data_IF_315809115356
#
_entry.id   IF_315809115356
#
_cell.length_a   1.000
_cell.length_b   1.000
_cell.length_c   1.000
_cell.angle_alpha   90.00
_cell.angle_beta   90.00
_cell.angle_gamma   90.00
#
_symmetry.space_group_name_H-M   'P 1'
#
loop_
_entity.id
_entity.type
_entity.pdbx_description
1 polymer ?
#
# COMPACT_ATOMS: atom_id res chain seq x y z
N UNK A 1 20.29 -10.41 5.77
CA UNK A 1 19.58 -9.97 4.68
C UNK A 1 19.54 -8.32 4.95
N UNK A 2 20.15 -7.66 4.09
CA UNK A 2 19.82 -6.39 4.32
C UNK A 2 18.80 -5.50 3.29
N UNK A 3 18.31 -4.61 3.82
CA UNK A 3 16.83 -3.92 2.99
C UNK A 3 16.64 -3.99 1.44
N UNK A 4 18.26 -4.02 0.89
CA UNK A 4 18.11 -3.54 -0.71
C UNK A 4 17.91 -5.24 -0.98
N UNK A 5 19.09 -6.20 -0.68
CA UNK A 5 18.73 -7.67 -0.84
C UNK A 5 17.18 -7.84 -0.70
N UNK A 6 16.51 -7.72 0.07
CA UNK A 6 15.19 -8.12 0.25
C UNK A 6 13.96 -7.34 -0.71
N UNK A 7 14.69 -5.85 -0.93
CA UNK A 7 13.68 -5.41 -2.18
C UNK A 7 13.59 -5.82 -3.43
N UNK A 8 15.28 -6.51 -3.77
CA UNK A 8 14.95 -7.34 -4.83
C UNK A 8 14.51 -8.42 -4.97
N UNK A 9 15.06 -9.23 -4.25
CA UNK A 9 14.01 -10.80 -3.61
C UNK A 9 12.37 -10.36 -4.25
N UNK A 10 11.97 -9.19 -3.66
CA UNK A 10 10.33 -8.87 -3.14
C UNK A 10 10.17 -8.82 -4.96
N UNK A 11 11.05 -7.66 -5.52
CA UNK A 11 10.82 -7.24 -6.99
C UNK A 11 10.75 -8.68 -7.87
N UNK A 12 11.76 -9.02 -8.03
CA UNK A 12 11.57 -10.46 -8.77
C UNK A 12 10.89 -11.33 -8.70
N UNK A 13 10.12 -11.46 -7.69
CA UNK A 13 9.30 -12.70 -7.33
C UNK A 13 8.13 -11.61 -7.47
N UNK A 14 7.58 -10.47 -7.64
CA UNK A 14 6.09 -10.15 -7.55
C UNK A 14 5.26 -10.64 -8.28
N UNK A 15 3.91 -10.65 -7.47
CA UNK A 15 2.55 -11.29 -8.26
C UNK A 15 2.34 -10.40 -8.55
N UNK A 16 1.76 -10.52 -10.23
CA UNK A 16 0.44 -9.43 -10.70
C UNK A 16 -0.52 -9.17 -10.09
N UNK A 17 -1.02 -8.18 -9.97
CA UNK A 17 -2.37 -8.21 -9.36
C UNK A 17 -3.44 -7.04 -10.37
N UNK A 18 -4.48 -7.34 -10.64
CA UNK A 18 -5.25 -6.05 -11.50
C UNK A 18 -5.23 -4.82 -11.26
N UNK A 19 -5.55 -4.58 -12.08
CA UNK A 19 -5.74 -2.80 -11.94
C UNK A 19 -6.38 -2.07 -11.18
N UNK A 20 -7.79 -3.28 -10.75
CA UNK A 20 -8.82 -2.59 -10.19
C UNK A 20 -8.50 -2.81 -8.68
N UNK A 21 -7.33 -3.60 -8.21
CA UNK A 21 -7.25 -3.63 -7.07
C UNK A 21 -7.87 -4.79 -6.28
N UNK A 22 -9.30 -5.47 -6.91
CA UNK A 22 -10.07 -6.50 -6.74
C UNK A 22 -9.21 -7.76 -6.43
N UNK A 23 -9.90 -8.35 -5.07
CA UNK A 23 -8.83 -9.30 -4.17
C UNK A 23 -7.54 -9.24 -3.67
N UNK A 24 -7.27 -7.67 -3.14
CA UNK A 24 -7.00 -7.78 -2.40
C UNK A 24 -7.16 -7.17 -0.91
N UNK A 25 -6.88 -7.93 0.04
CA UNK A 25 -7.56 -7.40 1.47
C UNK A 25 -6.83 -6.95 2.49
N UNK A 26 -6.96 -6.33 3.35
CA UNK A 26 -6.68 -5.45 4.69
C UNK A 26 -5.25 -6.33 4.77
N UNK A 27 -4.40 -5.31 5.05
CA UNK A 27 -2.47 -5.67 5.53
C UNK A 27 -1.62 -6.82 4.30
N UNK A 28 -2.32 -6.75 3.51
CA UNK A 28 -1.57 -7.10 2.15
C UNK A 28 -0.36 -6.45 1.96
N UNK A 29 0.76 -7.07 1.35
CA UNK A 29 2.31 -6.72 1.43
C UNK A 29 2.04 -5.87 0.03
N UNK A 30 2.30 -4.98 -0.34
CA UNK A 30 2.41 -4.26 -2.02
C UNK A 30 3.59 -3.78 -2.47
N UNK A 31 3.89 -3.49 -3.63
CA UNK A 31 4.80 -2.84 -4.12
C UNK A 31 4.89 -1.92 -4.91
N UNK A 32 4.82 -0.86 -5.24
CA UNK A 32 4.43 0.06 -5.83
C UNK A 32 5.38 0.28 -7.05
N UNK A 33 4.55 0.07 -8.23
CA UNK A 33 5.38 0.51 -9.32
C UNK A 33 5.52 1.45 -9.71
N UNK A 34 6.73 1.84 -9.84
CA UNK A 34 7.52 3.54 -9.98
C UNK A 34 7.12 4.43 -9.21
N UNK A 35 7.02 4.28 -7.65
CA UNK A 35 7.36 5.26 -7.17
C UNK A 35 7.65 6.34 -7.24
N UNK A 36 6.29 7.61 -7.24
CA UNK A 36 6.90 8.80 -7.12
C UNK A 36 7.61 9.28 -5.99
N UNK A 37 7.70 8.46 -4.92
CA UNK A 37 8.39 8.98 -3.71
C UNK A 37 10.05 8.25 -3.96
N UNK A 38 10.32 8.06 -5.01
CA UNK A 38 11.53 6.75 -5.18
C UNK A 38 11.44 5.68 -5.39
N UNK A 39 12.45 5.07 -6.36
CA UNK A 39 12.86 3.66 -6.33
C UNK A 39 13.23 3.24 -4.36
N UNK A 40 13.20 2.12 -4.15
CA UNK A 40 13.83 1.44 -2.52
C UNK A 40 12.34 0.64 -1.79
N UNK A 41 12.77 -0.14 -0.95
CA UNK A 41 12.55 -0.72 0.61
C UNK A 41 11.28 0.14 1.04
N UNK A 42 12.09 1.39 1.89
CA UNK A 42 11.08 2.31 2.01
C UNK A 42 10.31 3.25 1.81
N UNK A 43 10.43 3.52 0.14
CA UNK A 43 9.07 3.98 -0.45
C UNK A 43 8.15 3.00 -1.25
N UNK A 44 9.20 2.25 -1.67
CA UNK A 44 8.13 1.48 -2.81
C UNK A 44 7.32 0.15 -2.05
N UNK A 45 7.19 -0.72 -0.90
CA UNK A 45 7.14 -1.38 0.01
C UNK A 45 5.91 -0.85 1.26
N UNK A 46 4.63 -1.57 1.20
CA UNK A 46 3.92 -1.41 2.04
C UNK A 46 2.92 -2.14 2.60
N UNK A 47 2.24 -2.56 3.59
CA UNK A 47 0.93 -3.16 3.62
C UNK A 47 0.09 -1.83 3.54
N UNK A 48 -1.01 -2.86 2.88
CA UNK A 48 -2.39 -2.14 2.64
C UNK A 48 -2.52 -1.90 3.82
N UNK A 49 -3.46 -0.50 4.63
CA UNK A 49 -4.22 -0.06 5.16
C UNK A 49 -5.85 0.47 4.60
N UNK A 50 -5.93 0.41 3.76
CA UNK A 50 -7.41 0.94 2.96
C UNK A 50 -6.94 1.27 1.42
N UNK A 51 -8.17 1.39 0.78
CA UNK A 51 -8.41 1.05 -0.90
C UNK A 51 -9.39 2.37 -0.41
N UNK A 52 -8.95 4.25 -1.53
CA UNK A 52 -10.64 4.55 -1.63
C UNK A 52 -10.59 4.57 -2.65
N UNK A 53 -11.61 3.96 -3.14
CA UNK A 53 -12.44 3.24 -4.59
C UNK A 53 -13.00 4.33 -4.92
N UNK A 54 -12.57 4.93 -6.56
CA UNK A 54 -13.16 5.87 -6.87
C UNK A 54 -14.55 5.18 -7.97
N UNK A 55 -14.16 6.48 -8.71
CA UNK A 55 -16.08 5.88 -9.72
C UNK A 55 -15.99 5.75 -11.30
N UNK A 56 -14.79 5.51 -11.42
CA UNK A 56 -14.01 5.03 -12.77
C UNK A 56 -13.60 3.57 -13.09
N UNK A 57 -14.26 2.61 -13.75
CA UNK A 57 -13.68 1.29 -14.73
C UNK A 57 -12.42 0.95 -14.22
N UNK A 58 -11.34 1.61 -14.19
CA UNK A 58 -10.30 1.78 -14.08
C UNK A 58 -9.81 1.88 -13.06
N UNK A 59 -9.14 1.08 -12.23
CA UNK A 59 -8.83 1.46 -10.22
C UNK A 59 -7.38 2.62 -10.76
N UNK A 60 -7.29 3.43 -11.61
CA UNK A 60 -6.46 4.42 -11.77
C UNK A 60 -6.88 5.62 -10.87
N UNK A 61 -7.97 5.79 -10.49
CA UNK A 61 -8.64 6.79 -9.73
C UNK A 61 -8.35 6.18 -8.26
N UNK A 62 -8.40 5.28 -7.98
CA UNK A 62 -8.15 4.78 -6.30
C UNK A 62 -6.94 5.11 -5.91
N UNK A 63 -7.17 5.92 -4.76
CA UNK A 63 -6.06 5.66 -3.68
C UNK A 63 -6.34 5.19 -2.56
N UNK A 64 -4.82 4.59 -2.85
CA UNK A 64 -4.32 3.33 -1.47
C UNK A 64 -3.52 3.82 -0.20
N UNK A 65 -3.62 3.75 0.64
CA UNK A 65 -3.22 4.42 2.13
C UNK A 65 -2.18 2.67 2.32
N UNK A 66 -0.76 2.94 1.99
CA UNK A 66 0.09 1.91 2.97
C UNK A 66 0.56 2.53 3.73
N UNK A 67 0.73 2.04 4.99
CA UNK A 67 1.55 1.18 6.18
C UNK A 67 3.22 0.99 5.32
N UNK A 68 4.45 2.26 5.71
CA UNK A 68 5.76 1.85 5.10
C UNK A 68 6.45 1.01 6.18
N UNK A 69 7.77 0.71 6.32
CA UNK A 69 8.74 0.18 6.91
C UNK A 69 8.83 1.40 8.05
N UNK A 70 8.99 3.02 7.68
CA UNK A 70 9.69 3.32 8.64
C UNK A 70 8.41 3.83 9.39
N UNK A 71 7.06 3.33 9.90
CA UNK A 71 5.84 3.40 10.29
C UNK A 71 5.10 4.57 9.82
N UNK A 72 5.27 5.46 8.44
CA UNK A 72 4.63 6.33 7.81
C UNK A 72 3.62 5.51 7.09
N UNK A 73 2.23 6.61 7.08
CA UNK A 73 1.36 6.00 6.38
C UNK A 73 0.95 7.67 5.16
N UNK A 74 1.51 6.30 4.25
CA UNK A 74 1.12 7.49 2.56
C UNK A 74 0.31 7.20 1.44
N UNK A 75 -0.41 7.80 0.98
CA UNK A 75 -1.28 7.83 0.10
C UNK A 75 -0.61 7.56 -0.96
N UNK A 76 -0.81 6.57 -1.85
CA UNK A 76 -0.16 6.20 -3.26
C UNK A 76 -1.42 6.47 -4.49
N UNK A 77 -1.46 7.07 -5.27
CA UNK A 77 -2.48 7.35 -6.64
C UNK A 77 -1.63 7.66 -7.47
N UNK A 78 -2.50 7.02 -8.59
CA UNK A 78 -2.49 6.80 -9.92
C UNK A 78 -1.37 5.71 -10.37
N UNK A 79 -1.07 4.71 -9.23
CA UNK A 79 0.15 3.76 -8.92
C UNK A 79 -0.39 2.58 -9.41
N UNK A 80 0.37 1.62 -9.75
CA UNK A 80 0.40 0.15 -10.23
C UNK A 80 0.84 -0.58 -9.09
N UNK A 81 0.23 -1.63 -8.43
CA UNK A 81 0.73 -2.32 -7.15
C UNK A 81 1.36 -3.75 -7.94
N UNK A 82 2.39 -4.11 -6.90
CA UNK A 82 2.57 -5.79 -7.08
C UNK A 82 2.12 -6.06 -5.69
N UNK A 83 1.63 -7.70 -6.01
CA UNK A 83 1.87 -8.36 -4.51
C UNK A 83 2.90 -8.83 -4.00
N UNK A 84 3.87 -8.96 -3.10
CA UNK A 84 4.98 -9.30 -2.43
C UNK A 84 4.44 -10.77 -2.11
N UNK A 85 4.99 -11.69 -3.37
CA UNK A 85 4.97 -13.18 -2.67
C UNK A 85 5.13 -13.58 -1.53
N UNK A 86 4.56 -14.63 -1.10
CA UNK A 86 4.13 -15.49 -0.35
C UNK A 86 5.51 -15.77 0.88
N UNK A 87 6.39 -16.17 -0.05
CA UNK A 87 7.90 -16.47 0.44
C UNK A 87 8.32 -15.33 0.80
N UNK A 88 8.11 -14.26 0.48
CA UNK A 88 9.22 -12.65 0.60
C UNK A 88 8.11 -12.30 1.89
N UNK A 89 6.98 -11.94 2.12
CA UNK A 89 6.43 -11.56 3.21
C UNK A 89 7.00 -11.41 4.67
N UNK A 90 7.52 -12.67 5.18
CA UNK A 90 8.13 -12.98 6.17
C UNK A 90 8.99 -12.08 6.42
N UNK A 91 9.75 -11.59 5.43
CA UNK A 91 11.29 -11.60 5.55
C UNK A 91 10.87 -9.78 5.29
N UNK A 92 9.82 -9.36 4.48
CA UNK A 92 10.10 -8.15 4.48
C UNK A 92 9.12 -7.44 5.24
N UNK A 93 8.00 -8.16 6.14
CA UNK A 93 7.29 -7.39 7.11
C UNK A 93 8.45 -7.25 8.44
N UNK A 94 9.36 -8.09 8.48
CA UNK A 94 10.44 -7.92 9.47
C UNK A 94 11.21 -6.52 9.77
N UNK A 95 11.31 -6.01 8.50
CA UNK A 95 12.26 -4.83 8.69
C UNK A 95 10.73 -3.48 9.05
N UNK A 96 9.68 -3.87 9.29
CA UNK A 96 8.61 -2.66 9.78
C UNK A 96 8.46 -2.53 11.21
N UNK A 97 8.40 -0.97 11.58
CA UNK A 97 8.47 -0.71 12.98
C UNK A 97 7.15 -0.88 13.94
N UNK A 98 5.76 -1.21 12.51
CA UNK A 98 4.43 -1.15 13.16
C UNK A 98 4.10 -2.28 12.20
N UNK A 99 3.73 -3.49 12.77
CA UNK A 99 2.86 -4.48 11.82
C UNK A 99 1.57 -4.65 12.15
N UNK A 100 0.67 -5.40 11.12
CA UNK A 100 -0.88 -5.92 11.22
C UNK A 100 -1.02 -5.70 12.40
N UNK A 101 -0.83 -6.85 13.46
CA UNK A 101 -1.05 -6.94 14.69
C UNK A 101 -1.16 -5.75 15.41
N UNK A 102 -0.29 -5.18 15.30
CA UNK A 102 -0.32 -3.58 16.41
C UNK A 102 -1.83 -2.53 15.52
N UNK A 103 -2.18 -2.73 14.64
CA UNK A 103 -2.84 -1.67 14.00
C UNK A 103 -4.46 -1.77 14.40
N UNK A 104 -4.71 -0.71 14.75
CA UNK A 104 -6.32 -0.85 15.20
C UNK A 104 -7.39 -0.87 13.76
N UNK A 105 -8.41 -2.13 14.13
CA UNK A 105 -9.43 -2.06 13.16
C UNK A 105 -10.26 -0.56 12.97
N UNK A 106 -10.63 0.42 13.70
CA UNK A 106 -11.19 1.46 13.94
C UNK A 106 -10.45 2.47 13.38
N UNK A 107 -9.07 2.39 12.92
CA UNK A 107 -7.96 3.61 12.32
C UNK A 107 -8.56 4.17 11.60
N UNK A 108 -8.43 5.65 11.85
CA UNK A 108 -9.20 6.38 10.89
C UNK A 108 -7.99 7.36 10.14
N UNK A 109 -8.16 7.10 9.12
CA UNK A 109 -6.96 7.54 7.53
C UNK A 109 -7.73 8.90 7.70
N UNK A 110 -6.38 9.80 7.25
CA UNK A 110 -6.87 10.99 7.17
C UNK A 110 -5.96 11.84 5.88
N UNK A 111 -7.02 12.11 4.34
CA UNK A 111 -6.11 12.71 3.25
C UNK A 111 -5.42 13.95 3.73
N UNK A 112 -4.31 14.26 3.38
CA UNK A 112 -3.69 15.47 2.97
C UNK A 112 -4.78 16.89 3.27
N UNK A 113 -6.07 16.65 2.43
CA UNK A 113 -7.01 17.65 2.08
C UNK A 113 -8.10 17.81 3.42
N UNK A 114 -8.15 16.56 4.28
CA UNK A 114 -8.33 16.64 5.89
C UNK A 114 -9.61 15.21 5.64
N UNK A 115 -9.80 14.75 4.38
CA UNK A 115 -10.63 14.22 3.92
C UNK A 115 -10.56 12.67 5.49
N UNK A 116 -11.37 12.68 6.01
CA UNK A 116 -11.57 11.33 7.10
C UNK A 116 -12.35 10.51 6.91
N UNK A 117 -11.60 8.93 6.92
CA UNK A 117 -12.63 7.70 6.49
C UNK A 117 -11.88 6.42 7.30
N UNK A 118 -13.24 5.73 7.92
CA UNK A 118 -12.50 4.36 8.78
C UNK A 118 -13.01 3.29 7.66
N UNK A 119 -12.13 1.96 7.58
CA UNK A 119 -12.54 1.15 7.02
C UNK A 119 -11.61 0.70 6.20
N UNK A 120 -11.61 -0.81 5.34
CA UNK A 120 -10.63 -1.38 4.18
C UNK A 120 -10.94 -0.83 2.98
N UNK A 121 -12.32 -1.01 2.57
CA UNK A 121 -12.40 -0.10 1.10
C UNK A 121 -13.68 0.86 1.46
N UNK A 122 -13.81 2.07 0.96
CA UNK A 122 -14.33 2.63 0.97
C UNK A 122 -14.71 3.49 -0.22
N UNK A 123 -15.73 4.24 -0.30
CA UNK A 123 -16.09 5.17 -1.74
C UNK A 123 -15.12 6.33 -1.62
N UNK A 124 -14.15 6.56 -2.51
CA UNK A 124 -13.27 7.77 -2.68
C UNK A 124 -14.31 8.74 -2.72
N UNK A 125 -14.41 10.34 -1.76
CA UNK A 125 -15.47 11.54 -1.95
C UNK A 125 -14.38 12.21 -2.65
N UNK A 126 -13.36 12.85 -2.69
CA UNK A 126 -12.83 13.71 -3.50
C UNK A 126 -11.28 12.56 -3.66
N UNK A 127 -10.37 13.41 -4.03
CA UNK A 127 -8.88 13.40 -4.42
C UNK A 127 -8.54 14.02 -3.37
N UNK A 128 -7.56 13.24 -2.35
CA UNK A 128 -6.55 13.71 -1.29
C UNK A 128 -5.54 14.93 -1.98
N UNK A 129 -5.29 14.93 -3.40
CA UNK A 129 -4.59 16.04 -3.81
C UNK A 129 -4.71 16.84 -4.26
N UNK A 130 -6.56 17.24 -4.60
CA UNK A 130 -7.27 18.37 -5.20
C UNK A 130 -6.96 19.68 -4.36
#
# INVERSE_FOLDING_TARGET
MNEKEVYLSAMENRERIDFSLKGIEQYDLLLAAYSSCGDGFANAVGYCLQIREGDGEVGSDNQVFLRHADGSIRVHHQQAFYRVADKDKAQVLSFFETTPKDESIDLELTCPNGINEVGFRVKLRNDCYS
#
